data_IF_403438072389
#
_entry.id   IF_403438072389
#
_cell.length_a   1.000
_cell.length_b   1.000
_cell.length_c   1.000
_cell.angle_alpha   90.00
_cell.angle_beta   90.00
_cell.angle_gamma   90.00
#
_symmetry.space_group_name_H-M   'P 1'
#
loop_
_entity.id
_entity.type
_entity.pdbx_description
1 polymer ?
#
# COMPACT_ATOMS: atom_id res chain seq x y z
N UNK A 1 19.42 19.97 20.75
CA UNK A 1 18.93 18.73 21.53
C UNK A 1 18.47 19.20 22.85
N UNK A 2 17.33 18.64 23.30
CA UNK A 2 16.78 18.95 24.59
C UNK A 2 17.28 17.92 25.34
N UNK A 3 17.89 18.69 26.44
CA UNK A 3 18.24 17.79 27.68
C UNK A 3 17.16 17.61 28.58
N UNK A 4 17.42 16.11 28.83
CA UNK A 4 16.25 15.26 29.50
C UNK A 4 16.29 15.46 31.10
N UNK A 5 15.23 15.42 31.98
CA UNK A 5 15.45 15.25 33.23
C UNK A 5 14.75 13.90 33.92
N UNK A 6 14.80 13.75 34.82
CA UNK A 6 14.37 12.12 35.58
C UNK A 6 13.79 13.17 37.02
N UNK A 7 12.51 12.88 37.05
CA UNK A 7 11.69 13.28 38.23
C UNK A 7 11.84 11.85 39.04
N UNK A 8 12.06 11.72 40.54
CA UNK A 8 11.80 10.38 41.45
C UNK A 8 11.78 9.52 40.65
N UNK A 9 13.28 9.28 39.93
CA UNK A 9 13.27 8.01 38.73
C UNK A 9 12.12 7.34 37.39
N UNK A 10 11.29 8.20 37.14
CA UNK A 10 9.99 8.54 36.24
C UNK A 10 11.05 9.42 34.94
N UNK A 11 10.42 8.47 33.63
CA UNK A 11 10.63 8.78 32.60
C UNK A 11 11.19 10.17 32.47
N UNK A 12 12.31 10.55 31.88
CA UNK A 12 13.21 11.28 31.33
C UNK A 12 12.33 12.46 30.51
N UNK A 13 12.02 13.72 31.06
CA UNK A 13 11.03 14.61 30.07
C UNK A 13 11.99 15.89 30.06
N UNK A 14 11.67 17.01 29.24
CA UNK A 14 12.05 18.58 29.33
C UNK A 14 12.05 18.88 30.61
N UNK A 15 12.55 19.81 31.20
CA UNK A 15 12.61 20.40 32.52
C UNK A 15 11.28 21.76 32.04
N UNK A 16 10.38 21.14 33.14
CA UNK A 16 8.81 22.57 33.20
C UNK A 16 10.08 24.02 33.60
N UNK A 17 8.72 24.84 32.63
CA UNK A 17 9.64 26.51 33.26
C UNK A 17 9.58 27.19 34.11
N UNK A 18 8.77 26.19 35.26
CA UNK A 18 8.62 26.74 36.52
C UNK A 18 8.78 25.64 37.73
N UNK A 19 10.16 25.79 38.53
CA UNK A 19 10.14 25.17 39.56
C UNK A 19 10.15 25.41 40.56
N UNK A 20 9.54 24.98 41.72
CA UNK A 20 9.80 25.39 43.40
C UNK A 20 11.00 24.80 44.23
N UNK A 21 11.97 25.85 44.20
CA UNK A 21 13.28 25.67 44.56
C UNK A 21 13.50 26.02 45.73
N UNK A 22 13.85 25.22 47.09
CA UNK A 22 13.47 25.75 48.44
C UNK A 22 12.49 27.12 48.57
N UNK A 23 11.54 26.58 48.14
CA UNK A 23 10.13 27.50 48.90
C UNK A 23 10.00 28.61 47.40
N UNK A 24 10.67 28.95 46.83
CA UNK A 24 11.22 30.33 46.01
C UNK A 24 10.36 29.82 44.65
N UNK A 25 9.77 30.21 43.42
CA UNK A 25 9.13 29.79 42.38
C UNK A 25 10.20 30.24 41.89
N UNK A 26 10.87 29.68 40.69
CA UNK A 26 11.79 30.35 39.25
C UNK A 26 11.40 29.75 38.24
N UNK A 27 10.94 30.59 37.42
CA UNK A 27 10.49 30.68 36.11
C UNK A 27 11.32 30.53 34.90
N UNK A 28 12.91 30.41 35.11
CA UNK A 28 13.83 30.50 33.88
C UNK A 28 14.52 29.10 34.22
N UNK A 29 14.36 27.96 33.35
CA UNK A 29 14.88 26.73 33.11
C UNK A 29 16.67 26.42 32.83
N UNK A 30 16.94 27.76 32.02
CA UNK A 30 18.04 27.75 32.13
C UNK A 30 18.53 28.13 32.77
N UNK A 31 18.37 28.25 34.12
CA UNK A 31 19.13 29.46 35.15
C UNK A 31 19.18 28.35 36.32
N UNK A 32 19.06 27.18 36.27
CA UNK A 32 18.55 26.18 37.49
C UNK A 32 20.05 25.39 37.59
N UNK A 33 20.52 25.20 38.12
CA UNK A 33 21.96 24.65 38.60
C UNK A 33 21.74 23.11 38.85
N UNK A 34 22.90 22.11 38.73
CA UNK A 34 22.57 20.85 39.12
C UNK A 34 22.16 20.85 40.89
N UNK A 35 22.73 21.62 41.31
CA UNK A 35 22.46 21.13 43.08
C UNK A 35 20.90 21.57 43.04
N UNK A 36 20.49 22.29 42.75
CA UNK A 36 18.71 22.85 42.70
C UNK A 36 17.85 21.56 42.07
N UNK A 37 18.55 21.11 41.06
CA UNK A 37 17.49 20.07 40.41
C UNK A 37 18.00 18.84 41.50
N UNK A 38 18.61 18.68 41.93
CA UNK A 38 19.13 17.62 42.80
C UNK A 38 18.13 17.64 44.18
N UNK A 39 18.11 18.78 44.42
CA UNK A 39 17.26 19.36 45.80
C UNK A 39 15.67 18.90 45.68
N UNK A 40 15.58 19.42 44.50
CA UNK A 40 13.77 19.46 43.60
C UNK A 40 13.82 17.55 43.42
N UNK A 41 14.78 17.17 43.23
CA UNK A 41 14.33 15.52 43.21
C UNK A 41 14.75 14.89 41.32
N UNK A 42 14.95 16.16 40.89
CA UNK A 42 15.42 15.96 39.37
C UNK A 42 16.93 15.31 38.96
N UNK A 43 17.17 14.50 38.55
CA UNK A 43 18.18 13.74 38.37
C UNK A 43 18.51 13.92 36.65
N UNK A 44 19.54 13.71 36.06
CA UNK A 44 20.28 13.95 34.64
C UNK A 44 21.88 15.20 34.22
N UNK A 45 21.80 15.47 33.40
CA UNK A 45 21.35 15.08 32.08
C UNK A 45 21.04 13.75 31.30
N UNK A 46 20.03 13.61 30.65
CA UNK A 46 20.06 12.21 29.99
C UNK A 46 19.71 12.40 28.99
N UNK A 47 20.47 11.71 27.77
CA UNK A 47 20.00 11.75 26.55
C UNK A 47 19.32 10.47 26.16
N UNK A 48 18.81 10.56 25.39
CA UNK A 48 17.60 9.60 24.58
C UNK A 48 18.70 8.70 23.56
N UNK A 49 19.16 7.51 23.96
CA UNK A 49 20.30 6.74 23.28
C UNK A 49 19.37 7.03 21.12
N UNK A 50 20.06 7.07 20.13
CA UNK A 50 19.79 6.60 18.49
C UNK A 50 19.87 4.78 18.64
N UNK A 51 18.25 4.43 18.49
CA UNK A 51 18.16 3.01 17.97
C UNK A 51 17.51 2.84 16.47
N UNK A 52 17.92 1.88 16.07
CA UNK A 52 16.94 1.44 14.75
C UNK A 52 15.61 1.26 15.05
N UNK A 53 14.38 2.44 14.70
CA UNK A 53 13.05 1.68 15.07
C UNK A 53 12.27 0.55 14.58
N UNK A 54 13.33 -0.30 13.87
CA UNK A 54 13.01 -1.55 13.03
C UNK A 54 13.26 -2.81 13.79
N UNK A 55 14.18 -2.25 14.43
CA UNK A 55 14.58 -3.49 14.87
C UNK A 55 15.24 -3.79 16.99
N UNK A 56 15.06 -2.61 17.08
CA UNK A 56 15.30 -2.15 18.95
C UNK A 56 14.44 -1.21 19.30
N UNK A 57 14.41 -0.98 20.69
CA UNK A 57 13.45 -0.25 21.19
C UNK A 57 14.09 0.66 22.59
N UNK A 58 14.14 1.51 22.58
CA UNK A 58 14.36 2.47 23.76
C UNK A 58 13.58 2.19 25.17
N UNK A 59 13.82 1.23 26.57
CA UNK A 59 13.60 1.91 27.53
C UNK A 59 14.06 2.09 28.72
N UNK A 60 13.35 2.61 29.13
CA UNK A 60 13.89 3.40 30.89
C UNK A 60 14.10 2.40 31.62
N UNK A 61 15.29 2.39 32.34
CA UNK A 61 15.19 1.73 33.71
C UNK A 61 15.39 2.15 35.11
N UNK A 62 14.75 3.92 35.02
CA UNK A 62 15.15 4.24 36.33
C UNK A 62 16.14 4.74 36.82
N UNK A 63 17.17 4.96 36.27
CA UNK A 63 18.79 4.81 36.19
C UNK A 63 19.49 5.62 35.20
N UNK A 64 18.92 4.50 33.79
CA UNK A 64 19.30 5.35 32.50
C UNK A 64 18.31 4.65 31.49
N UNK A 65 18.53 5.22 30.21
CA UNK A 65 18.18 4.25 29.26
C UNK A 65 18.77 2.76 28.76
N UNK A 66 18.03 1.98 28.39
CA UNK A 66 18.97 1.16 28.00
C UNK A 66 17.83 0.59 26.25
N UNK A 67 18.87 0.50 25.30
CA UNK A 67 18.57 0.09 23.95
C UNK A 67 18.58 -1.66 23.95
N UNK A 68 17.34 -2.36 23.85
CA UNK A 68 17.07 -3.58 23.67
C UNK A 68 16.81 -3.89 22.30
N UNK A 69 17.08 -4.99 21.94
CA UNK A 69 17.08 -5.78 20.71
C UNK A 69 15.40 -6.33 20.54
N UNK A 70 14.76 -5.98 19.61
CA UNK A 70 13.42 -6.34 19.61
C UNK A 70 13.55 -8.47 19.11
N UNK A 71 12.49 -8.96 19.90
CA UNK A 71 12.57 -10.32 19.36
C UNK A 71 12.29 -10.62 17.75
N UNK A 72 12.47 -11.65 17.34
CA UNK A 72 12.04 -11.78 15.56
C UNK A 72 10.74 -11.98 15.79
N UNK A 73 10.15 -12.21 16.22
CA UNK A 73 8.72 -12.30 16.32
C UNK A 73 8.07 -11.02 16.05
N UNK A 74 8.29 -10.30 17.03
CA UNK A 74 8.35 -8.58 16.91
C UNK A 74 8.32 -8.12 15.88
N UNK A 75 9.63 -8.05 15.46
CA UNK A 75 10.24 -7.89 14.03
C UNK A 75 9.68 -8.23 12.96
N UNK A 76 8.64 -9.48 12.57
CA UNK A 76 8.20 -9.94 11.93
C UNK A 76 6.84 -9.26 11.94
N UNK A 77 6.47 -9.36 13.24
CA UNK A 77 4.68 -8.51 13.29
C UNK A 77 4.48 -7.17 12.76
N UNK A 78 5.61 -6.30 13.03
CA UNK A 78 5.60 -4.91 12.78
C UNK A 78 6.30 -4.34 11.01
N UNK A 79 6.57 -5.64 10.74
CA UNK A 79 6.77 -5.47 9.09
C UNK A 79 6.05 -6.21 8.59
N UNK A 80 4.50 -7.14 8.62
CA UNK A 80 3.63 -7.14 8.65
C UNK A 80 2.52 -6.38 8.82
N UNK A 81 2.65 -5.80 9.82
CA UNK A 81 1.79 -4.68 9.91
C UNK A 81 2.16 -3.05 8.98
N UNK A 82 3.23 -3.16 8.80
CA UNK A 82 3.79 -2.13 7.73
C UNK A 82 3.43 -2.26 6.11
N UNK A 83 3.32 -3.32 5.80
CA UNK A 83 3.27 -3.80 4.11
C UNK A 83 1.47 -3.93 4.52
N UNK A 84 0.85 -4.78 5.48
CA UNK A 84 -0.35 -4.13 5.14
C UNK A 84 -1.17 -2.47 5.43
N UNK A 85 -0.22 -1.77 6.03
CA UNK A 85 -0.78 -0.06 5.88
C UNK A 85 -0.26 0.53 4.33
N UNK A 86 0.75 -0.07 3.59
CA UNK A 86 0.94 0.02 2.60
C UNK A 86 0.21 -0.77 1.22
N UNK A 87 -0.51 -1.29 1.60
CA UNK A 87 -1.23 -2.78 0.56
C UNK A 87 -2.47 -1.22 0.16
N UNK A 88 -2.10 -1.41 -1.52
CA UNK A 88 -3.36 -0.75 -2.50
C UNK A 88 -4.00 -1.56 -3.04
N UNK A 89 -5.16 -1.33 -2.39
CA UNK A 89 -6.25 -2.74 -2.46
C UNK A 89 -7.00 -2.13 -3.97
N UNK A 90 -7.09 -0.91 -3.95
CA UNK A 90 -7.98 0.03 -4.80
C UNK A 90 -7.02 0.03 -6.06
N UNK A 91 -5.80 0.61 -5.94
CA UNK A 91 -5.13 0.31 -7.56
C UNK A 91 -4.92 -1.03 -8.13
N UNK A 92 -4.59 -2.25 -7.58
CA UNK A 92 -4.33 -3.37 -8.01
C UNK A 92 -5.57 -4.03 -8.24
N UNK A 93 -6.81 -3.66 -7.88
CA UNK A 93 -8.51 -3.99 -8.20
C UNK A 93 -8.32 -3.20 -9.60
N UNK A 94 -8.00 -1.88 -9.82
CA UNK A 94 -8.08 -1.02 -11.25
C UNK A 94 -7.00 -1.53 -12.17
N UNK A 95 -5.96 -2.12 -11.46
CA UNK A 95 -4.95 -2.86 -12.59
C UNK A 95 -5.19 -4.00 -13.19
N UNK A 96 -5.80 -5.04 -11.64
CA UNK A 96 -6.28 -6.27 -12.73
C UNK A 96 -7.82 -6.46 -13.65
N UNK A 97 -8.52 -5.40 -13.38
CA UNK A 97 -9.55 -5.55 -14.30
C UNK A 97 -8.97 -4.90 -15.82
N UNK A 98 -8.16 -4.03 -15.90
CA UNK A 98 -7.35 -4.02 -17.27
C UNK A 98 -5.94 -4.97 -17.24
N UNK A 99 -6.09 -6.21 -16.67
CA UNK A 99 -4.94 -6.98 -17.30
C UNK A 99 -5.52 -7.79 -17.54
N UNK A 100 -4.66 -8.82 -18.66
CA UNK A 100 -5.23 -10.35 -19.38
C UNK A 100 -5.97 -11.17 -18.52
N UNK A 101 -5.40 -11.17 -17.40
CA UNK A 101 -5.60 -11.84 -16.17
C UNK A 101 -6.89 -12.10 -16.05
N UNK A 102 -7.49 -11.07 -15.65
CA UNK A 102 -9.10 -10.65 -15.57
C UNK A 102 -9.40 -10.85 -16.82
N UNK A 103 -9.45 -10.89 -18.11
CA UNK A 103 -10.14 -12.05 -19.20
C UNK A 103 -9.87 -12.84 -19.26
N UNK A 104 -9.10 -13.36 -18.42
CA UNK A 104 -8.75 -15.28 -18.55
C UNK A 104 -9.95 -15.67 -17.22
N UNK A 105 -10.06 -15.06 -15.83
CA UNK A 105 -10.70 -15.31 -14.94
C UNK A 105 -12.07 -15.12 -15.31
N UNK A 106 -12.42 -13.90 -16.23
CA UNK A 106 -14.02 -13.96 -16.75
C UNK A 106 -14.56 -14.80 -17.52
N UNK A 107 -13.49 -15.39 -18.78
CA UNK A 107 -13.62 -16.43 -19.41
C UNK A 107 -13.96 -17.96 -18.79
N UNK A 108 -12.70 -18.50 -17.83
CA UNK A 108 -12.82 -19.29 -16.61
C UNK A 108 -14.80 -19.42 -16.56
N UNK A 109 -15.06 -18.51 -15.66
CA UNK A 109 -15.97 -18.17 -15.15
C UNK A 109 -17.27 -18.36 -15.67
N UNK A 110 -17.18 -17.93 -17.01
CA UNK A 110 -18.33 -17.95 -18.24
C UNK A 110 -17.88 -19.64 -18.20
N UNK A 111 -17.25 -20.11 -18.45
CA UNK A 111 -16.94 -21.58 -18.90
C UNK A 111 -17.23 -22.81 -17.66
N UNK A 112 -16.71 -22.26 -16.45
CA UNK A 112 -17.54 -23.20 -15.67
C UNK A 112 -18.06 -22.81 -14.17
N UNK A 113 -18.87 -23.58 -13.29
CA UNK A 113 -19.41 -22.81 -12.21
C UNK A 113 -18.34 -22.87 -10.82
N UNK A 114 -17.76 -23.89 -10.78
CA UNK A 114 -16.49 -24.19 -9.92
C UNK A 114 -15.42 -22.81 -10.06
N UNK A 115 -15.05 -22.36 -11.27
CA UNK A 115 -14.35 -21.39 -11.59
C UNK A 115 -15.36 -19.67 -11.37
N UNK A 116 -16.35 -19.77 -11.62
CA UNK A 116 -17.73 -18.86 -11.37
C UNK A 116 -17.81 -18.51 -9.90
N UNK A 117 -17.57 -19.49 -9.23
CA UNK A 117 -17.95 -19.25 -7.72
C UNK A 117 -16.67 -18.72 -7.28
N UNK A 118 -15.82 -19.29 -7.28
CA UNK A 118 -14.11 -18.89 -6.50
C UNK A 118 -13.60 -17.27 -7.26
N UNK A 119 -14.26 -16.88 -8.36
CA UNK A 119 -13.96 -15.58 -9.13
C UNK A 119 -15.01 -14.30 -8.65
N UNK A 120 -16.19 -14.83 -8.18
CA UNK A 120 -17.13 -14.53 -7.67
C UNK A 120 -16.82 -13.60 -5.70
N UNK A 121 -16.01 -14.89 -5.41
CA UNK A 121 -15.97 -14.63 -4.03
C UNK A 121 -14.53 -14.26 -3.76
N UNK A 122 -13.61 -14.37 -4.44
CA UNK A 122 -11.91 -13.25 -4.61
C UNK A 122 -12.85 -11.93 -5.01
N UNK A 123 -13.45 -11.59 -5.77
CA UNK A 123 -14.29 -10.00 -6.00
C UNK A 123 -15.16 -9.49 -5.13
N UNK A 124 -15.70 -10.50 -4.02
CA UNK A 124 -16.66 -10.14 -3.10
C UNK A 124 -15.53 -9.52 -1.71
N UNK A 125 -14.39 -10.30 -1.79
CA UNK A 125 -13.25 -10.20 -0.78
C UNK A 125 -12.40 -8.95 -1.31
N UNK A 126 -12.14 -9.04 -2.45
CA UNK A 126 -11.44 -7.34 -2.65
C UNK A 126 -12.86 -6.63 -2.81
N UNK A 127 -13.33 -6.34 -3.12
CA UNK A 127 -14.75 -5.45 -2.35
C UNK A 127 -14.55 -4.64 -1.31
N UNK A 128 -14.57 -5.55 -0.23
CA UNK A 128 -14.13 -5.15 1.28
C UNK A 128 -13.27 -4.37 1.70
N UNK A 129 -11.90 -5.15 0.69
CA UNK A 129 -10.70 -4.74 1.15
C UNK A 129 -10.62 -3.08 0.76
N UNK A 130 -11.07 -3.21 -0.50
CA UNK A 130 -11.26 -0.90 -1.48
C UNK A 130 -12.00 -0.06 -0.45
N UNK A 131 -12.95 -1.00 0.62
CA UNK A 131 -13.29 -0.23 1.31
C UNK A 131 -12.43 0.04 2.84
N UNK A 132 -10.98 -0.68 2.93
CA UNK A 132 -10.82 -0.44 4.16
C UNK A 132 -10.92 -1.40 4.93
N UNK A 133 -11.41 -2.51 4.96
CA UNK A 133 -11.37 -3.74 5.53
C UNK A 133 -10.70 -4.93 4.85
N UNK A 134 -9.96 -5.43 4.58
CA UNK A 134 -9.34 -6.30 3.57
C UNK A 134 -9.66 -7.88 4.66
N UNK A 135 -10.24 -8.58 4.38
CA UNK A 135 -9.96 -9.86 5.21
C UNK A 135 -8.83 -10.57 4.50
N UNK A 136 -7.79 -10.71 4.89
CA UNK A 136 -6.73 -11.26 4.30
C UNK A 136 -6.71 -12.90 4.29
N UNK A 137 -7.28 -13.75 5.07
CA UNK A 137 -7.42 -14.79 5.13
C UNK A 137 -8.34 -15.75 3.96
N UNK A 138 -9.87 -14.54 4.04
CA UNK A 138 -10.45 -15.05 2.61
C UNK A 138 -9.94 -14.91 1.76
N UNK A 139 -9.00 -13.27 1.27
CA UNK A 139 -8.78 -13.24 0.02
C UNK A 139 -7.46 -14.40 -0.20
N UNK A 140 -6.70 -14.27 0.91
CA UNK A 140 -5.25 -15.48 0.90
C UNK A 140 -5.75 -16.86 0.09
N UNK A 141 -7.06 -17.45 0.33
CA UNK A 141 -7.68 -18.51 0.18
C UNK A 141 -8.65 -18.53 -1.07
N UNK A 142 -9.45 -17.49 -1.23
CA UNK A 142 -9.94 -17.36 -2.39
C UNK A 142 -8.99 -17.49 -3.98
N UNK A 143 -7.65 -16.25 -3.31
CA UNK A 143 -6.31 -16.45 -4.30
C UNK A 143 -6.10 -17.62 -4.44
N UNK A 144 -5.63 -18.17 -3.46
CA UNK A 144 -4.94 -19.50 -4.16
C UNK A 144 -5.48 -20.62 -4.75
N UNK A 145 -6.66 -21.02 -4.01
CA UNK A 145 -7.87 -22.06 -4.70
C UNK A 145 -8.13 -21.52 -6.22
N UNK A 146 -8.50 -20.00 -6.64
CA UNK A 146 -8.49 -20.04 -8.30
C UNK A 146 -7.33 -19.98 -8.58
N UNK A 147 -6.05 -20.08 -8.46
CA UNK A 147 -4.58 -20.03 -9.08
C UNK A 147 -4.67 -21.52 -9.05
N UNK A 148 -5.03 -22.20 -8.56
CA UNK A 148 -4.87 -24.37 -8.55
C UNK A 148 -5.50 -24.28 -9.12
N UNK A 149 -7.17 -23.88 -8.99
CA UNK A 149 -7.92 -23.91 -10.25
C UNK A 149 -8.08 -24.00 -12.13
N UNK A 150 -7.65 -22.53 -12.16
CA UNK A 150 -7.32 -22.30 -13.50
C UNK A 150 -6.55 -22.02 -14.18
N UNK A 151 -5.31 -22.87 -13.46
CA UNK A 151 -4.08 -23.34 -13.97
C UNK A 151 -3.19 -21.95 -14.99
N UNK A 152 -3.56 -20.62 -14.84
CA UNK A 152 -3.28 -19.64 -15.23
C UNK A 152 -1.39 -19.70 -16.57
N UNK A 153 -1.62 -19.66 -17.74
CA UNK A 153 -0.47 -19.50 -18.59
C UNK A 153 0.31 -18.63 -17.64
N UNK A 154 1.61 -18.95 -17.79
CA UNK A 154 3.19 -18.64 -17.03
C UNK A 154 3.22 -17.27 -17.04
N UNK A 155 3.05 -16.38 -18.75
CA UNK A 155 2.68 -14.78 -18.54
C UNK A 155 1.67 -14.16 -17.37
N UNK A 156 0.59 -14.99 -17.30
CA UNK A 156 -0.58 -14.47 -16.73
C UNK A 156 0.00 -14.06 -15.36
N UNK A 157 0.65 -15.15 -14.88
CA UNK A 157 0.97 -15.49 -13.42
C UNK A 157 2.18 -14.06 -13.22
N UNK A 158 3.40 -14.02 -14.20
CA UNK A 158 3.92 -12.98 -14.06
C UNK A 158 3.29 -11.86 -14.11
N UNK A 159 2.52 -11.53 -14.84
CA UNK A 159 1.65 -10.62 -15.04
C UNK A 159 1.15 -9.96 -13.52
N UNK A 160 0.08 -11.06 -12.68
CA UNK A 160 -0.43 -11.37 -11.68
C UNK A 160 0.55 -10.65 -10.48
N UNK A 161 1.47 -11.14 -10.40
CA UNK A 161 2.99 -11.48 -9.82
C UNK A 161 3.03 -9.74 -9.75
N UNK A 162 3.55 -9.09 -10.49
CA UNK A 162 3.74 -7.83 -11.06
C UNK A 162 2.89 -7.04 -10.44
N UNK A 163 1.53 -7.38 -10.67
CA UNK A 163 0.36 -6.09 -10.14
C UNK A 163 0.41 -6.77 -8.57
N UNK A 164 0.73 -7.76 -8.43
CA UNK A 164 0.60 -7.79 -6.70
C UNK A 164 1.78 -6.94 -5.99
N UNK A 165 2.66 -6.85 -6.98
CA UNK A 165 4.21 -6.00 -5.88
C UNK A 165 3.97 -4.90 -6.13
N UNK A 166 3.66 -4.25 -6.90
CA UNK A 166 3.66 -2.88 -7.48
C UNK A 166 2.56 -2.26 -6.39
N UNK A 167 1.74 -3.01 -6.11
CA UNK A 167 0.59 -2.01 -5.32
C UNK A 167 0.66 -3.00 -3.49
N UNK A 168 1.98 -3.45 -3.44
CA UNK A 168 2.34 -3.82 -1.94
C UNK A 168 1.46 -5.11 -1.32
N UNK A 169 1.16 -5.91 -2.26
CA UNK A 169 -0.05 -7.07 -1.86
C UNK A 169 1.13 -8.17 -1.97
N UNK A 170 2.04 -8.63 -2.93
CA UNK A 170 2.34 -10.00 -3.12
C UNK A 170 3.20 -10.72 -1.98
N UNK A 171 3.74 -10.14 -0.46
CA UNK A 171 4.35 -10.32 1.02
C UNK A 171 2.87 -10.73 1.35
N UNK A 172 1.20 -10.44 1.58
CA UNK A 172 0.38 -10.61 1.57
C UNK A 172 -0.44 -11.81 1.43
N UNK A 173 -0.36 -12.07 -0.39
CA UNK A 173 -0.88 -12.96 -1.05
C UNK A 173 0.43 -13.61 -2.01
N UNK A 174 1.68 -14.05 -1.48
CA UNK A 174 2.30 -14.96 -2.59
C UNK A 174 1.78 -16.27 -3.56
N UNK A 175 2.10 -16.08 -4.54
CA UNK A 175 1.98 -16.85 -5.53
C UNK A 175 2.62 -18.20 -4.98
N UNK A 176 2.13 -19.39 -4.92
CA UNK A 176 2.00 -20.48 -5.13
C UNK A 176 3.10 -21.33 -6.41
N UNK A 177 4.61 -21.47 -6.10
CA UNK A 177 5.51 -21.90 -6.84
C UNK A 177 6.19 -21.28 -7.53
N UNK A 178 5.45 -20.04 -7.52
CA UNK A 178 6.04 -18.50 -8.65
C UNK A 178 7.88 -18.34 -7.75
N UNK A 179 8.59 -18.19 -8.59
CA UNK A 179 9.78 -17.56 -8.81
C UNK A 179 10.11 -16.54 -8.94
N UNK A 180 10.58 -15.40 -8.17
CA UNK A 180 10.38 -13.81 -8.98
C UNK A 180 11.26 -14.19 -10.07
N UNK A 181 10.99 -13.34 -11.49
CA UNK A 181 11.88 -13.42 -12.09
C UNK A 181 13.32 -12.89 -11.96
N UNK A 182 14.15 -13.37 -12.01
CA UNK A 182 15.78 -12.49 -11.76
C UNK A 182 16.00 -11.35 -12.70
N UNK A 183 15.81 -9.62 -12.05
CA UNK A 183 16.04 -8.96 -12.89
C UNK A 183 17.25 -9.06 -13.87
N UNK A 184 17.10 -8.43 -14.88
CA UNK A 184 17.61 -9.00 -16.22
C UNK A 184 19.03 -8.23 -16.03
N UNK A 185 20.19 -9.00 -16.15
CA UNK A 185 21.32 -8.89 -16.03
C UNK A 185 21.70 -7.19 -16.54
N UNK A 186 22.85 -6.12 -15.78
CA UNK A 186 22.46 -5.15 -16.31
C UNK A 186 23.18 -4.88 -17.50
N UNK A 187 22.59 -4.75 -18.65
CA UNK A 187 23.07 -4.54 -19.95
C UNK A 187 24.36 -4.08 -20.34
N UNK A 188 25.04 -4.94 -20.71
CA UNK A 188 26.62 -4.72 -20.64
C UNK A 188 26.86 -3.35 -21.09
N UNK A 189 27.47 -2.15 -20.24
CA UNK A 189 27.06 -1.06 -20.49
C UNK A 189 27.75 -1.11 -21.97
N UNK A 190 26.90 -0.43 -23.03
CA UNK A 190 27.32 -0.20 -24.31
C UNK A 190 28.71 0.50 -24.20
N UNK A 191 29.86 -0.41 -24.51
CA UNK A 191 31.40 0.54 -24.69
C UNK A 191 31.03 0.89 -26.03
N UNK A 192 30.99 2.27 -25.70
CA UNK A 192 30.92 3.30 -26.50
C UNK A 192 31.76 2.85 -27.01
N UNK A 193 32.47 2.66 -28.65
CA UNK A 193 33.32 1.99 -29.55
C UNK A 193 33.56 3.45 -30.09
N UNK A 194 34.18 4.26 -29.70
CA UNK A 194 34.83 5.58 -30.24
C UNK A 194 34.32 5.41 -31.58
N UNK A 195 33.41 5.58 -32.38
CA UNK A 195 33.49 5.53 -34.08
C UNK A 195 34.53 6.46 -34.52
N UNK A 196 35.19 5.83 -35.50
CA UNK A 196 36.61 6.77 -36.07
C UNK A 196 35.85 7.66 -36.83
N UNK A 197 36.01 9.30 -36.28
CA UNK A 197 35.71 10.15 -36.94
C UNK A 197 35.77 10.69 -38.44
N UNK A 198 35.22 9.74 -39.01
CA UNK A 198 35.03 10.19 -40.92
C UNK A 198 34.89 11.50 -40.73
N UNK A 199 36.19 12.19 -41.04
CA UNK A 199 36.08 13.95 -41.54
C UNK A 199 35.87 13.14 -42.94
N UNK A 200 34.23 13.85 -43.35
CA UNK A 200 33.93 13.26 -44.52
C UNK A 200 34.30 14.91 -44.92
N UNK A 201 34.96 15.26 -45.82
CA UNK A 201 34.79 16.62 -46.78
C UNK A 201 33.51 16.78 -47.73
N UNK A 202 33.23 18.14 -47.44
CA UNK A 202 32.02 18.94 -48.04
C UNK A 202 31.76 18.73 -49.27
N UNK A 203 30.51 18.18 -49.34
CA UNK A 203 30.20 17.53 -50.48
C UNK A 203 29.32 18.48 -50.77
N UNK A 204 29.75 19.49 -52.06
CA UNK A 204 28.89 20.61 -52.25
C UNK A 204 27.60 19.52 -53.09
N UNK A 205 26.22 19.93 -52.64
CA UNK A 205 25.27 19.47 -53.23
C UNK A 205 23.79 20.17 -53.55
N UNK A 206 23.78 20.73 -54.43
CA UNK A 206 22.85 21.52 -54.93
C UNK A 206 21.36 21.31 -54.49
N UNK A 207 21.01 22.10 -53.65
CA UNK A 207 19.43 22.65 -53.24
C UNK A 207 18.38 22.51 -54.40
N UNK A 208 17.70 21.49 -54.15
CA UNK A 208 16.52 21.54 -55.18
C UNK A 208 15.19 22.11 -54.54
N UNK A 209 14.92 22.66 -55.25
CA UNK A 209 13.84 24.08 -55.54
C UNK A 209 12.35 22.67 -54.77
N UNK A 210 12.06 23.27 -53.79
CA UNK A 210 10.53 23.82 -53.47
C UNK A 210 9.35 23.22 -54.01
N UNK A 211 8.82 22.18 -54.56
CA UNK A 211 8.03 21.91 -55.01
C UNK A 211 6.65 21.65 -53.64
N UNK A 212 5.77 22.82 -54.03
CA UNK A 212 4.39 23.11 -53.41
C UNK A 212 3.15 22.12 -53.69
N UNK A 213 3.87 20.68 -52.34
CA UNK A 213 2.17 20.18 -52.39
C UNK A 213 1.20 20.41 -51.27
N UNK A 214 -0.05 20.47 -52.39
CA UNK A 214 -1.26 20.99 -52.07
C UNK A 214 -1.92 20.68 -50.82
N UNK A 215 -2.48 21.73 -49.67
CA UNK A 215 -2.89 21.24 -48.87
C UNK A 215 -4.71 20.92 -49.34
N UNK A 216 -4.94 19.31 -49.08
CA UNK A 216 -6.04 18.96 -49.09
C UNK A 216 -6.96 18.73 -48.09
N UNK A 217 -7.75 20.06 -48.16
CA UNK A 217 -9.15 19.88 -46.70
C UNK A 217 -9.88 18.93 -47.41
N UNK A 218 -9.87 17.90 -46.48
CA UNK A 218 -11.55 17.21 -46.44
C UNK A 218 -12.19 18.10 -45.24
N UNK A 219 -13.77 18.59 -46.03
CA UNK A 219 -14.50 19.22 -46.00
C UNK A 219 -15.69 18.03 -45.02
N UNK A 220 -15.95 18.32 -44.17
CA UNK A 220 -17.27 17.60 -43.05
C UNK A 220 -18.77 17.34 -44.09
N UNK A 221 -18.52 16.01 -44.42
CA UNK A 221 -19.81 15.65 -44.66
C UNK A 221 -20.48 14.82 -43.44
N UNK A 222 -21.41 15.73 -42.36
CA UNK A 222 -22.68 15.05 -41.64
C UNK A 222 -23.96 14.96 -42.77
N UNK A 223 -23.92 13.25 -42.17
CA UNK A 223 -25.24 12.61 -42.77
C UNK A 223 -26.16 12.18 -41.72
N UNK A 224 -26.55 12.68 -41.17
CA UNK A 224 -27.73 12.66 -40.64
C UNK A 224 -28.98 11.38 -40.91
N UNK A 225 -28.95 9.97 -39.90
CA UNK A 225 -30.18 9.13 -40.48
C UNK A 225 -30.22 8.51 -39.47
N UNK A 226 -31.08 8.50 -38.33
CA UNK A 226 -32.31 8.13 -37.60
C UNK A 226 -32.65 7.45 -37.99
N UNK A 227 -33.09 6.35 -37.71
CA UNK A 227 -33.98 4.83 -37.63
C UNK A 227 -34.14 4.13 -36.62
N UNK A 228 -35.35 4.41 -35.58
CA UNK A 228 -35.83 3.76 -34.89
C UNK A 228 -35.46 2.14 -34.35
N UNK A 229 -35.79 2.33 -33.07
CA UNK A 229 -36.53 0.96 -32.28
C UNK A 229 -35.61 -0.27 -32.01
N UNK A 230 -35.14 -1.06 -31.33
CA UNK A 230 -35.32 -1.90 -30.89
C UNK A 230 -34.79 -2.81 -29.66
N UNK A 231 -34.93 -2.93 -28.81
CA UNK A 231 -34.80 -3.84 -27.35
C UNK A 231 -33.30 -4.53 -27.41
N UNK A 232 -32.50 -4.31 -26.56
CA UNK A 232 -32.69 -4.54 -25.21
C UNK A 232 -31.84 -4.49 -23.83
N UNK A 233 -31.53 -3.57 -23.51
CA UNK A 233 -30.58 -3.47 -22.34
C UNK A 233 -30.76 -4.00 -21.59
N UNK A 234 -30.24 -5.23 -20.70
CA UNK A 234 -30.33 -6.11 -19.42
C UNK A 234 -29.13 -4.56 -18.54
N UNK A 235 -29.85 -3.36 -18.06
CA UNK A 235 -28.95 -2.50 -16.75
C UNK A 235 -29.58 -3.23 -15.64
N UNK A 236 -28.60 -3.61 -15.30
CA UNK A 236 -28.61 -4.23 -13.71
C UNK A 236 -28.49 -3.25 -12.75
N UNK A 237 -29.60 -2.54 -12.62
CA UNK A 237 -29.58 -1.22 -11.47
C UNK A 237 -29.75 -1.90 -10.09
N UNK A 238 -28.48 -2.32 -9.32
CA UNK A 238 -28.87 -2.01 -7.99
C UNK A 238 -29.58 -0.85 -7.33
N UNK A 239 -31.14 -1.30 -7.15
CA UNK A 239 -31.72 -0.31 -6.12
C UNK A 239 -31.26 -0.30 -4.93
N UNK A 240 -30.34 0.69 -4.24
CA UNK A 240 -30.11 1.00 -3.31
C UNK A 240 -31.55 1.70 -2.88
N UNK A 241 -32.20 1.65 -1.86
CA UNK A 241 -33.15 2.25 -1.45
C UNK A 241 -33.72 1.09 0.35
N UNK A 242 -33.47 1.15 1.24
CA UNK A 242 -34.16 2.29 2.02
C UNK A 242 -33.69 2.35 3.58
N UNK A 243 -33.56 2.96 4.44
CA UNK A 243 -32.79 3.41 5.28
C UNK A 243 -34.30 2.56 6.52
N UNK A 244 -34.24 1.75 7.17
CA UNK A 244 -35.29 1.42 7.89
C UNK A 244 -34.71 0.91 9.65
N UNK A 245 -35.06 1.86 10.28
CA UNK A 245 -34.58 1.50 11.79
C UNK A 245 -36.14 1.35 12.33
N UNK A 246 -36.39 0.20 13.01
CA UNK A 246 -37.03 0.40 14.30
C UNK A 246 -37.04 -1.19 14.81
N UNK A 247 -36.66 -0.83 16.18
CA UNK A 247 -37.57 -2.08 17.25
C UNK A 247 -36.36 -3.37 17.36
N UNK A 248 -35.89 -2.92 18.94
CA UNK A 248 -35.83 -4.57 19.62
C UNK A 248 -37.02 -5.05 19.84
N UNK A 249 -37.01 -6.36 19.48
CA UNK A 249 -38.45 -7.25 19.89
C UNK A 249 -37.60 -8.18 20.77
N UNK A 250 -37.48 -8.18 21.88
CA UNK A 250 -37.31 -9.33 23.08
C UNK A 250 -38.34 -10.49 23.05
N UNK A 251 -38.18 -11.18 22.81
CA UNK A 251 -38.83 -12.38 22.75
C UNK A 251 -38.51 -13.19 24.30
N UNK A 252 -39.65 -12.75 25.46
CA UNK A 252 -38.94 -13.75 26.42
C UNK A 252 -40.32 -15.18 26.29
N UNK A 253 -39.31 -16.43 26.45
CA UNK A 253 -40.12 -17.35 26.05
C UNK A 253 -40.18 -17.66 27.79
N UNK A 254 -41.48 -17.58 28.44
CA UNK A 254 -42.14 -18.21 29.52
C UNK A 254 -42.24 -20.23 29.31
N UNK A 255 -41.65 -20.66 29.90
CA UNK A 255 -41.77 -21.59 30.10
C UNK A 255 -42.38 -22.27 31.01
N UNK A 256 -43.23 -22.29 31.86
CA UNK A 256 -44.58 -22.89 32.70
C UNK A 256 -45.26 -23.70 32.00
N UNK A 257 -45.96 -24.85 32.96
CA UNK A 257 -47.09 -25.86 32.98
C UNK A 257 -47.05 -26.75 31.26
N UNK A 258 -46.78 -27.88 31.31
CA UNK A 258 -47.46 -29.30 32.19
C UNK A 258 -46.61 -30.55 32.49
#
# INVERSE_FOLDING_TARGET
MALLYSLLNAEPASLPQRLKINGTTRTDSSSFTAEELNQAGYTGPFQKPSCDPVTQIVVWQGTGYAVLDLADSEIEKRRLEAVKAGADYRGFWRALLSSSVYQTLRAAAAADLGANMLVTELIAALSDAKLGEPNEEIIGSAMQELLEALALPGDEVEALYYALKAYGLYELYPIPGFVEPEPPAPEPALVLEESPVVITDPIDEPIPEEEEEETIVFNSGTTSGGISDGATSAGFIFSGDVIGSAGEDTVIFDLDDD
#
